data_IF_861015481493
#
_entry.id   IF_861015481493
#
_cell.length_a   1.000
_cell.length_b   1.000
_cell.length_c   1.000
_cell.angle_alpha   90.00
_cell.angle_beta   90.00
_cell.angle_gamma   90.00
#
_symmetry.space_group_name_H-M   'P 1'
#
loop_
_entity.id
_entity.type
_entity.pdbx_description
1 polymer ?
#
# COMPACT_ATOMS: atom_id res chain seq x y z
N UNK A 1 47.92 -23.01 -41.50
CA UNK A 1 46.85 -22.34 -42.31
C UNK A 1 46.08 -21.41 -41.29
N UNK A 2 46.29 -20.30 -41.42
CA UNK A 2 45.74 -18.89 -40.28
C UNK A 2 43.98 -18.98 -40.51
N UNK A 3 43.36 -18.96 -39.46
CA UNK A 3 41.85 -18.97 -39.16
C UNK A 3 41.51 -17.52 -39.64
N UNK A 4 40.74 -17.25 -40.76
CA UNK A 4 40.51 -15.85 -41.17
C UNK A 4 39.07 -16.44 -40.07
N UNK A 5 38.93 -15.31 -39.33
CA UNK A 5 37.66 -14.41 -38.59
C UNK A 5 36.87 -14.11 -39.86
N UNK A 6 35.41 -14.61 -39.23
CA UNK A 6 34.24 -14.26 -40.05
C UNK A 6 34.26 -12.48 -39.61
N UNK A 7 34.93 -11.91 -39.05
CA UNK A 7 34.96 -10.39 -38.85
C UNK A 7 35.54 -9.76 -40.24
N UNK A 8 36.49 -10.52 -40.71
CA UNK A 8 37.66 -10.07 -41.70
C UNK A 8 36.63 -9.59 -43.30
N UNK A 9 35.49 -10.79 -43.12
CA UNK A 9 34.70 -11.29 -44.29
C UNK A 9 33.88 -9.96 -44.02
N UNK A 10 33.05 -10.30 -42.96
CA UNK A 10 32.06 -8.92 -43.27
C UNK A 10 32.61 -7.65 -43.13
N UNK A 11 33.65 -7.51 -42.64
CA UNK A 11 34.76 -5.74 -43.19
C UNK A 11 34.60 -5.75 -44.70
N UNK A 12 35.06 -6.81 -45.53
CA UNK A 12 35.64 -6.40 -46.88
C UNK A 12 34.03 -6.31 -48.02
N UNK A 13 32.87 -7.03 -47.56
CA UNK A 13 31.46 -7.46 -48.12
C UNK A 13 31.34 -5.76 -47.74
N UNK A 14 31.69 -4.61 -46.57
CA UNK A 14 31.02 -3.49 -46.49
C UNK A 14 31.75 -2.84 -47.19
N UNK A 15 32.95 -2.53 -47.24
CA UNK A 15 34.04 -2.03 -48.11
C UNK A 15 33.89 -1.82 -49.40
N UNK A 16 33.48 -3.59 -50.05
CA UNK A 16 32.88 -3.38 -51.30
C UNK A 16 31.92 -2.69 -51.83
N UNK A 17 30.85 -3.07 -51.08
CA UNK A 17 29.08 -2.53 -51.03
C UNK A 17 29.41 -1.11 -50.97
N UNK A 18 30.26 -0.89 -50.74
CA UNK A 18 30.55 0.80 -50.45
C UNK A 18 31.09 1.47 -51.18
N UNK A 19 32.03 0.85 -52.68
CA UNK A 19 32.44 1.18 -53.46
C UNK A 19 34.23 1.57 -52.94
N UNK A 20 34.03 1.93 -51.73
CA UNK A 20 35.52 2.11 -51.31
C UNK A 20 36.70 1.14 -51.54
N UNK A 21 36.72 0.18 -51.87
CA UNK A 21 37.74 -1.16 -52.18
C UNK A 21 37.17 -1.94 -53.78
N UNK A 22 37.77 -2.43 -54.62
CA UNK A 22 37.46 -2.82 -56.10
C UNK A 22 37.57 -4.23 -55.44
N UNK A 23 36.26 -5.32 -56.06
CA UNK A 23 36.46 -6.96 -56.06
C UNK A 23 37.88 -7.43 -57.01
N UNK A 24 38.42 -6.84 -57.43
CA UNK A 24 39.94 -7.83 -58.08
C UNK A 24 40.85 -7.17 -57.22
N UNK A 25 41.02 -6.71 -56.17
CA UNK A 25 42.07 -5.99 -55.15
C UNK A 25 41.85 -7.16 -53.76
N UNK A 26 41.03 -7.59 -53.61
CA UNK A 26 41.11 -9.14 -52.88
C UNK A 26 41.79 -10.16 -53.73
N UNK A 27 42.80 -10.19 -53.06
CA UNK A 27 44.24 -11.43 -53.54
C UNK A 27 44.09 -12.94 -53.14
N UNK A 28 42.98 -13.26 -52.56
CA UNK A 28 42.36 -14.46 -52.10
C UNK A 28 41.25 -14.89 -52.74
N UNK A 29 41.05 -15.92 -54.40
CA UNK A 29 40.09 -16.31 -54.32
C UNK A 29 39.01 -16.56 -54.10
N UNK A 30 38.71 -17.70 -53.30
CA UNK A 30 37.73 -17.99 -51.98
C UNK A 30 37.08 -16.70 -51.53
N UNK A 31 37.71 -16.13 -50.58
CA UNK A 31 37.11 -14.48 -49.86
C UNK A 31 36.75 -13.96 -51.27
N UNK A 32 36.94 -13.39 -52.20
CA UNK A 32 36.38 -12.54 -53.45
C UNK A 32 35.37 -13.39 -53.99
N UNK A 33 35.27 -14.66 -54.15
CA UNK A 33 33.85 -15.49 -54.79
C UNK A 33 32.84 -15.14 -53.77
N UNK A 34 33.25 -15.97 -52.21
CA UNK A 34 32.32 -15.79 -51.34
C UNK A 34 31.98 -13.85 -51.16
N UNK A 35 32.31 -12.95 -51.44
CA UNK A 35 32.06 -11.42 -51.21
C UNK A 35 31.15 -11.07 -52.74
N UNK A 36 31.92 -11.67 -53.69
CA UNK A 36 31.07 -11.57 -55.10
C UNK A 36 29.62 -12.26 -54.42
N UNK A 37 29.38 -13.54 -54.10
CA UNK A 37 28.68 -14.70 -53.85
C UNK A 37 27.54 -13.31 -52.69
N UNK A 38 28.14 -12.86 -51.85
CA UNK A 38 27.27 -11.88 -50.86
C UNK A 38 26.63 -10.89 -51.60
N UNK A 39 27.19 -9.97 -52.28
CA UNK A 39 26.93 -8.99 -53.00
C UNK A 39 25.49 -9.09 -53.63
N UNK A 40 25.69 -10.61 -54.64
CA UNK A 40 25.12 -10.64 -55.41
C UNK A 40 23.50 -11.20 -54.48
N UNK A 41 23.66 -12.08 -53.69
CA UNK A 41 22.69 -12.11 -52.12
C UNK A 41 22.01 -10.41 -52.06
N UNK A 42 22.86 -9.92 -51.63
CA UNK A 42 22.31 -8.27 -51.20
C UNK A 42 21.34 -7.52 -52.05
N UNK A 43 21.61 -7.95 -53.70
CA UNK A 43 20.62 -7.22 -54.78
C UNK A 43 19.61 -8.12 -55.00
N UNK A 44 19.05 -9.11 -54.22
CA UNK A 44 17.97 -9.46 -54.26
C UNK A 44 16.81 -8.72 -53.69
N UNK A 45 15.92 -8.16 -54.08
CA UNK A 45 15.46 -7.03 -53.07
C UNK A 45 14.35 -7.87 -52.42
N UNK A 46 14.56 -7.39 -51.29
CA UNK A 46 14.43 -7.48 -49.50
C UNK A 46 13.16 -7.46 -49.80
N UNK A 47 11.96 -8.49 -50.50
CA UNK A 47 10.67 -8.63 -50.15
C UNK A 47 10.67 -8.33 -48.76
N UNK A 48 9.68 -6.94 -48.65
CA UNK A 48 9.62 -5.61 -47.39
C UNK A 48 8.03 -7.39 -47.39
N UNK A 49 8.10 -7.37 -46.15
CA UNK A 49 6.70 -8.05 -45.54
C UNK A 49 5.52 -6.70 -45.29
N UNK A 50 4.83 -7.70 -46.20
CA UNK A 50 3.70 -7.14 -46.40
C UNK A 50 3.12 -6.08 -45.11
N UNK A 51 2.14 -4.88 -45.96
CA UNK A 51 1.50 -4.09 -44.53
C UNK A 51 0.88 -4.83 -43.37
N UNK A 52 -0.06 -6.21 -43.93
CA UNK A 52 -0.78 -6.78 -42.40
C UNK A 52 0.48 -7.49 -41.94
N UNK A 53 1.25 -8.37 -42.24
CA UNK A 53 2.52 -8.63 -41.86
C UNK A 53 3.35 -7.63 -40.72
N UNK A 54 3.76 -6.68 -41.35
CA UNK A 54 4.19 -5.29 -40.49
C UNK A 54 3.37 -4.84 -39.21
N UNK A 55 1.90 -4.55 -39.40
CA UNK A 55 0.91 -4.47 -38.80
C UNK A 55 1.36 -5.76 -37.20
N UNK A 56 0.87 -7.05 -37.67
CA UNK A 56 1.15 -8.23 -36.90
C UNK A 56 2.62 -8.04 -35.87
N UNK A 57 3.46 -7.97 -36.96
CA UNK A 57 4.87 -7.75 -36.07
C UNK A 57 4.70 -6.61 -35.28
N UNK A 58 4.62 -5.24 -35.63
CA UNK A 58 4.15 -4.19 -34.83
C UNK A 58 3.53 -4.91 -33.16
N UNK A 59 2.31 -5.18 -33.43
CA UNK A 59 1.31 -5.45 -32.56
C UNK A 59 2.15 -6.25 -31.49
N UNK A 60 2.94 -7.47 -31.93
CA UNK A 60 3.26 -8.31 -31.63
C UNK A 60 4.97 -7.89 -30.40
N UNK A 61 5.44 -6.91 -31.17
CA UNK A 61 6.17 -6.01 -30.70
C UNK A 61 5.87 -5.47 -29.29
N UNK A 62 5.15 -4.41 -30.03
CA UNK A 62 4.30 -3.44 -28.75
C UNK A 62 4.08 -3.93 -27.79
N UNK A 63 3.30 -5.15 -27.83
CA UNK A 63 2.97 -6.44 -26.59
C UNK A 63 3.76 -6.79 -26.09
N UNK A 64 5.19 -7.06 -26.17
CA UNK A 64 6.05 -7.65 -25.73
C UNK A 64 7.22 -6.75 -24.93
N UNK A 65 6.98 -5.09 -25.19
CA UNK A 65 7.01 -4.20 -25.02
C UNK A 65 5.89 -3.19 -24.17
N UNK A 66 5.14 -3.71 -23.96
CA UNK A 66 4.23 -3.34 -22.69
C UNK A 66 5.08 -3.72 -21.18
N UNK A 67 5.71 -2.61 -20.57
CA UNK A 67 7.00 -2.94 -19.73
C UNK A 67 5.89 -3.91 -18.68
N UNK A 68 6.64 -5.05 -18.33
CA UNK A 68 6.17 -5.67 -16.45
C UNK A 68 6.11 -4.62 -16.17
N UNK A 69 5.34 -4.20 -15.21
CA UNK A 69 4.90 -3.17 -13.87
C UNK A 69 6.54 -2.89 -13.65
N UNK A 70 6.83 -1.97 -13.59
CA UNK A 70 8.09 -2.05 -13.18
C UNK A 70 8.17 -1.98 -11.18
N UNK A 71 8.40 -3.08 -10.64
CA UNK A 71 8.62 -3.40 -9.47
C UNK A 71 9.16 -2.51 -8.51
N UNK A 72 9.08 -2.10 -7.69
CA UNK A 72 9.38 -0.72 -6.73
C UNK A 72 10.86 -0.96 -6.57
N UNK A 73 11.62 -2.55 -6.78
CA UNK A 73 12.78 -2.35 -7.03
C UNK A 73 13.86 -2.49 -8.08
N UNK A 74 13.27 -2.40 -9.03
CA UNK A 74 13.39 -2.04 -10.45
C UNK A 74 13.31 -0.50 -10.01
N UNK A 75 12.80 0.58 -9.78
CA UNK A 75 13.01 1.62 -9.11
C UNK A 75 14.06 2.55 -8.28
N UNK A 76 13.80 1.46 -7.76
CA UNK A 76 14.81 1.79 -6.53
C UNK A 76 16.56 1.89 -7.25
N UNK A 77 17.02 0.47 -7.67
CA UNK A 77 18.15 -0.02 -8.96
C UNK A 77 18.29 1.53 -9.58
N UNK A 78 17.35 1.84 -10.41
CA UNK A 78 17.65 2.77 -11.83
C UNK A 78 17.82 3.93 -11.06
N UNK A 79 17.28 4.49 -9.93
CA UNK A 79 17.38 5.34 -9.00
C UNK A 79 19.23 5.59 -8.42
N UNK A 80 19.40 4.50 -7.65
CA UNK A 80 20.75 4.15 -7.69
C UNK A 80 21.95 3.97 -8.60
N UNK A 81 21.37 3.92 -9.74
CA UNK A 81 22.62 3.91 -10.92
C UNK A 81 22.99 5.29 -11.63
N UNK A 82 21.73 6.30 -11.65
CA UNK A 82 21.75 7.28 -11.93
C UNK A 82 22.80 8.37 -10.95
N UNK A 83 22.61 7.71 -9.64
CA UNK A 83 23.39 8.60 -8.84
C UNK A 83 24.93 8.06 -8.63
N UNK A 84 25.18 7.03 -8.48
CA UNK A 84 26.37 5.79 -9.29
C UNK A 84 27.43 6.27 -9.63
N UNK A 85 26.66 7.06 -11.33
CA UNK A 85 27.97 7.74 -11.83
C UNK A 85 28.36 9.09 -11.22
N UNK A 86 29.34 9.32 -11.89
CA UNK A 86 29.90 10.79 -11.34
C UNK A 86 29.23 11.55 -12.31
N UNK A 87 28.68 12.48 -12.08
CA UNK A 87 28.17 12.99 -12.89
C UNK A 87 28.47 14.42 -11.98
N UNK A 88 28.48 15.75 -12.78
CA UNK A 88 29.05 16.97 -12.14
C UNK A 88 27.57 17.24 -11.48
N UNK A 89 28.24 18.40 -9.87
CA UNK A 89 27.55 18.92 -9.04
C UNK A 89 25.72 19.25 -10.08
N UNK A 90 26.51 20.33 -10.82
CA UNK A 90 25.11 20.94 -11.53
C UNK A 90 23.75 19.79 -11.57
N UNK A 91 24.35 18.55 -12.47
CA UNK A 91 23.43 17.60 -12.89
C UNK A 91 22.37 17.38 -11.35
N UNK A 92 23.74 16.95 -10.24
CA UNK A 92 22.38 16.39 -9.05
C UNK A 92 21.57 17.77 -8.74
N UNK A 93 22.36 19.01 -8.03
CA UNK A 93 21.49 20.29 -8.15
C UNK A 93 20.02 20.16 -9.31
N UNK A 94 19.99 20.19 -10.34
CA UNK A 94 19.39 20.34 -11.27
C UNK A 94 18.35 19.12 -11.00
N UNK A 95 18.53 17.64 -10.75
CA UNK A 95 17.93 16.82 -10.69
C UNK A 95 16.99 16.69 -9.16
N UNK A 96 17.46 17.78 -7.78
CA UNK A 96 16.63 17.74 -6.62
C UNK A 96 15.96 18.88 -6.76
N UNK A 97 16.62 19.98 -7.21
CA UNK A 97 15.49 20.94 -8.12
C UNK A 97 14.19 20.33 -9.13
N UNK A 98 14.61 19.87 -9.67
CA UNK A 98 13.33 19.13 -10.83
C UNK A 98 12.12 18.13 -9.74
N UNK A 99 13.03 17.69 -8.57
CA UNK A 99 12.47 16.88 -7.91
C UNK A 99 11.06 17.94 -7.16
N UNK A 100 12.02 18.93 -6.51
CA UNK A 100 11.93 19.78 -5.35
C UNK A 100 10.03 20.53 -6.16
N UNK A 101 10.59 21.11 -7.36
CA UNK A 101 9.76 21.60 -8.67
C UNK A 101 8.58 20.40 -8.93
N UNK A 102 8.75 19.30 -9.19
CA UNK A 102 7.71 18.51 -9.06
C UNK A 102 6.86 18.57 -8.31
N UNK A 103 6.89 18.09 -7.20
CA UNK A 103 6.53 18.09 -5.66
C UNK A 103 5.65 19.62 -5.48
N UNK A 104 6.49 20.70 -5.65
CA UNK A 104 5.85 22.15 -5.56
C UNK A 104 4.43 22.61 -6.30
N UNK A 105 4.81 21.91 -7.49
CA UNK A 105 4.01 21.81 -9.20
C UNK A 105 2.17 21.16 -8.39
N UNK A 106 2.48 19.88 -7.77
CA UNK A 106 1.59 19.21 -7.37
C UNK A 106 0.65 19.58 -6.42
N UNK A 107 0.42 20.77 -5.44
CA UNK A 107 -0.43 21.43 -5.11
C UNK A 107 -1.52 22.32 -5.71
N UNK A 108 -1.37 22.59 -6.39
CA UNK A 108 -2.85 22.75 -7.77
C UNK A 108 -3.39 22.21 -8.32
N UNK A 109 -4.90 21.40 -7.31
CA UNK A 109 -5.71 21.33 -7.67
C UNK A 109 -6.56 21.07 -6.67
N UNK A 110 -7.21 22.17 -6.27
CA UNK A 110 -8.54 21.70 -5.30
C UNK A 110 -9.80 21.28 -5.92
N UNK A 111 -10.43 20.35 -5.06
CA UNK A 111 -11.63 19.88 -5.20
C UNK A 111 -12.03 19.40 -3.79
N UNK A 112 -12.97 19.82 -3.31
CA UNK A 112 -14.05 19.07 -1.77
C UNK A 112 -14.49 18.04 -2.77
N UNK A 113 -14.27 17.00 -1.38
CA UNK A 113 -15.19 15.91 -0.87
C UNK A 113 -14.66 14.83 -1.33
N UNK A 114 -13.51 14.14 -0.71
CA UNK A 114 -12.74 12.83 -0.81
C UNK A 114 -11.49 13.25 -0.51
N UNK A 115 -11.14 12.85 1.11
CA UNK A 115 -9.80 12.78 1.52
C UNK A 115 -8.93 11.45 1.00
N UNK A 116 -9.97 10.20 0.31
CA UNK A 116 -9.16 9.39 -0.13
C UNK A 116 -8.40 9.55 -1.74
N UNK A 117 -8.29 10.59 -2.34
CA UNK A 117 -7.90 10.87 -3.54
C UNK A 117 -7.47 11.91 -3.99
N UNK A 118 -6.49 12.60 -2.98
CA UNK A 118 -5.97 13.86 -3.17
C UNK A 118 -4.28 13.30 -3.78
N UNK A 119 -3.51 13.51 -4.46
CA UNK A 119 -2.65 13.33 -5.08
C UNK A 119 -1.45 13.52 -3.93
N UNK A 120 -1.72 14.29 -3.21
CA UNK A 120 -0.87 14.86 -2.06
C UNK A 120 -0.44 13.78 -1.07
N UNK A 121 -1.60 13.26 -1.12
CA UNK A 121 -2.32 11.97 0.50
C UNK A 121 -0.89 10.85 0.18
N UNK A 122 -1.06 10.52 -1.39
CA UNK A 122 0.11 9.19 -1.60
C UNK A 122 0.89 9.70 -1.40
N UNK A 123 1.74 11.06 -1.70
CA UNK A 123 3.02 11.75 -1.49
C UNK A 123 3.52 11.64 -0.36
N UNK A 124 2.40 11.81 0.57
CA UNK A 124 2.54 11.83 2.23
C UNK A 124 2.95 10.40 3.09
N UNK A 125 1.87 9.37 2.56
CA UNK A 125 2.37 7.67 2.65
C UNK A 125 3.56 7.60 2.27
N UNK A 126 3.88 7.74 0.99
CA UNK A 126 5.20 7.55 0.58
C UNK A 126 6.25 8.13 1.53
N UNK A 127 6.22 9.68 1.80
CA UNK A 127 6.94 10.00 3.12
C UNK A 127 7.32 8.98 4.47
N UNK A 128 6.09 8.63 4.92
CA UNK A 128 5.87 7.87 6.13
C UNK A 128 6.96 6.75 5.97
N UNK A 129 6.16 5.85 4.76
CA UNK A 129 7.14 4.57 4.37
C UNK A 129 8.21 4.62 3.78
N UNK A 130 9.13 5.83 3.79
CA UNK A 130 10.72 6.10 2.87
C UNK A 130 11.18 6.40 4.64
N UNK A 131 10.52 6.92 5.46
CA UNK A 131 10.96 7.17 6.73
C UNK A 131 11.47 5.93 7.51
N UNK A 132 10.40 5.41 7.56
CA UNK A 132 10.31 3.43 8.10
C UNK A 132 11.43 2.77 7.50
N UNK A 133 11.36 3.01 6.07
CA UNK A 133 12.50 2.03 5.80
C UNK A 133 13.65 2.49 5.98
N UNK A 134 14.31 3.88 6.33
CA UNK A 134 15.34 4.34 6.60
C UNK A 134 16.11 4.20 8.06
N UNK A 135 14.86 4.04 8.55
CA UNK A 135 15.07 3.53 10.02
C UNK A 135 15.31 1.98 10.85
N UNK A 136 17.09 2.15 10.63
CA UNK A 136 17.72 0.96 10.87
C UNK A 136 18.05 0.33 12.14
N UNK A 137 17.28 0.82 13.32
CA UNK A 137 16.67 0.72 14.53
C UNK A 137 15.63 0.14 15.04
N UNK A 138 15.61 -0.81 16.22
CA UNK A 138 14.19 -1.03 16.56
C UNK A 138 13.44 0.34 17.16
N UNK A 139 14.16 0.99 17.53
CA UNK A 139 14.31 2.60 18.83
C UNK A 139 13.67 3.15 17.66
N UNK A 140 14.34 3.42 16.42
CA UNK A 140 14.22 4.43 15.60
C UNK A 140 12.41 4.39 15.05
N UNK A 141 12.19 2.98 14.81
CA UNK A 141 11.05 2.48 14.22
C UNK A 141 9.69 2.64 15.01
N UNK A 142 10.31 2.42 16.14
CA UNK A 142 8.88 2.61 17.01
C UNK A 142 8.88 4.43 17.24
N UNK A 143 9.90 5.06 17.04
CA UNK A 143 9.38 6.19 16.85
C UNK A 143 8.46 6.89 15.50
N UNK A 144 9.61 6.26 14.46
CA UNK A 144 8.37 6.79 13.36
C UNK A 144 7.22 5.99 13.70
N UNK A 145 6.87 5.28 13.46
CA UNK A 145 5.50 4.11 14.24
C UNK A 145 4.50 4.97 15.13
N UNK A 146 5.28 5.11 16.09
CA UNK A 146 4.22 6.48 16.91
C UNK A 146 3.96 8.16 16.32
N UNK A 147 4.98 8.41 15.61
CA UNK A 147 4.74 9.81 14.82
C UNK A 147 3.68 9.39 13.84
N UNK A 148 3.89 8.35 12.94
CA UNK A 148 2.36 7.86 12.06
C UNK A 148 1.02 7.78 13.16
N UNK A 149 1.02 7.11 13.71
CA UNK A 149 -0.01 7.23 14.69
C UNK A 149 -0.75 8.18 15.61
N UNK A 150 0.06 9.66 15.91
CA UNK A 150 0.02 10.63 16.16
C UNK A 150 -0.73 10.94 14.96
N UNK A 151 -0.21 11.77 14.03
CA UNK A 151 -1.07 11.67 12.32
C UNK A 151 -2.56 11.08 12.42
N UNK A 152 -2.37 10.06 12.53
CA UNK A 152 -3.87 9.23 11.98
C UNK A 152 -4.58 9.38 13.01
N UNK A 153 -4.41 9.70 14.40
CA UNK A 153 -5.24 10.10 15.63
C UNK A 153 -6.05 11.38 14.96
N UNK A 154 -5.21 12.37 15.04
CA UNK A 154 -5.76 13.70 14.25
C UNK A 154 -6.22 13.92 13.40
N UNK A 155 -5.91 12.59 12.22
CA UNK A 155 -6.89 12.55 10.72
C UNK A 155 -8.51 12.16 10.96
N UNK A 156 -8.20 11.03 12.28
CA UNK A 156 -9.09 10.51 12.31
C UNK A 156 -10.33 11.87 13.11
N UNK A 157 -10.12 12.65 14.01
CA UNK A 157 -10.50 13.11 14.68
C UNK A 157 -10.97 14.59 14.21
N UNK A 158 -10.09 14.94 13.33
CA UNK A 158 -11.11 16.03 11.82
C UNK A 158 -11.79 14.86 11.39
N UNK A 159 -11.59 13.99 10.45
CA UNK A 159 -12.70 13.46 9.71
C UNK A 159 -14.11 13.61 10.37
N UNK A 160 -13.78 12.69 11.73
CA UNK A 160 -15.23 12.38 12.62
C UNK A 160 -15.84 14.07 13.01
N UNK A 161 -15.30 14.84 12.88
CA UNK A 161 -15.70 16.45 13.07
C UNK A 161 -16.63 17.39 11.61
N UNK A 162 -16.10 16.33 10.50
CA UNK A 162 -17.01 16.73 9.24
C UNK A 162 -17.83 15.98 9.01
N UNK A 163 -18.25 14.80 10.34
CA UNK A 163 -19.21 13.86 9.66
C UNK A 163 -18.64 12.83 8.71
N UNK A 164 -17.00 12.93 8.70
CA UNK A 164 -17.07 11.08 7.65
C UNK A 164 -16.77 10.30 8.33
N UNK A 165 -17.75 9.41 9.20
CA UNK A 165 -17.59 8.30 9.63
C UNK A 165 -16.74 7.30 9.14
N UNK A 166 -16.60 6.98 8.42
CA UNK A 166 -16.23 5.73 7.16
C UNK A 166 -14.54 5.83 7.15
N UNK A 167 -13.95 7.23 6.83
CA UNK A 167 -12.74 7.56 6.55
C UNK A 167 -12.16 7.78 8.24
N UNK A 168 -13.12 8.47 9.50
CA UNK A 168 -12.72 8.10 10.90
C UNK A 168 -12.38 7.00 11.08
N UNK A 169 -13.28 5.73 11.21
CA UNK A 169 -12.96 4.49 11.17
C UNK A 169 -11.76 3.77 10.91
N UNK A 170 -11.54 4.52 9.59
CA UNK A 170 -10.28 3.68 9.07
C UNK A 170 -8.90 4.33 9.40
N UNK A 171 -9.15 5.63 9.84
CA UNK A 171 -7.78 6.46 10.12
C UNK A 171 -7.92 5.85 12.07
N UNK A 172 -8.84 5.58 12.67
CA UNK A 172 -8.87 5.12 14.04
C UNK A 172 -7.98 4.07 14.18
N UNK A 173 -8.18 3.44 13.25
CA UNK A 173 -7.82 1.35 13.32
C UNK A 173 -5.89 1.59 12.64
N UNK A 174 -6.05 2.39 12.00
CA UNK A 174 -4.38 2.58 11.55
C UNK A 174 -3.57 3.21 12.32
N UNK A 175 -3.97 4.04 13.17
CA UNK A 175 -3.58 4.82 14.38
C UNK A 175 -3.29 3.41 15.43
N UNK A 176 -4.35 2.33 16.01
CA UNK A 176 -4.40 1.25 16.58
C UNK A 176 -2.93 0.73 16.20
N UNK A 177 -3.31 -0.23 14.81
CA UNK A 177 -2.29 -0.81 14.16
C UNK A 177 -0.64 -0.03 14.39
N UNK A 178 -0.20 0.96 13.69
CA UNK A 178 0.52 1.73 14.05
C UNK A 178 1.42 1.75 15.57
N UNK A 179 0.56 2.10 16.86
CA UNK A 179 0.87 1.47 18.08
C UNK A 179 0.90 0.71 18.50
N UNK A 180 0.52 -0.25 17.99
CA UNK A 180 0.77 -1.89 18.01
C UNK A 180 1.86 -2.21 17.70
N UNK A 181 2.51 -1.61 16.76
CA UNK A 181 4.12 -1.56 16.07
C UNK A 181 5.29 -0.95 16.54
N UNK A 182 4.18 0.28 16.77
CA UNK A 182 5.62 0.90 17.84
C UNK A 182 5.84 0.62 19.10
N UNK A 183 4.96 -0.48 19.92
CA UNK A 183 5.14 -1.18 21.22
C UNK A 183 5.88 -2.59 20.59
N UNK A 184 5.90 -3.28 19.58
CA UNK A 184 6.54 -4.19 19.42
C UNK A 184 7.65 -4.02 18.73
N UNK A 185 8.26 -3.10 18.55
CA UNK A 185 9.51 -2.48 18.69
C UNK A 185 10.24 -2.55 19.62
N UNK A 186 9.54 -1.70 20.50
CA UNK A 186 10.10 -1.80 21.75
C UNK A 186 10.40 -3.22 22.93
N UNK A 187 9.37 -3.82 22.88
CA UNK A 187 9.46 -4.99 23.75
C UNK A 187 10.55 -5.93 22.95
N UNK A 188 11.25 -5.25 21.66
CA UNK A 188 12.42 -6.55 21.39
C UNK A 188 13.61 -6.24 21.99
N UNK A 189 13.63 -4.61 22.54
CA UNK A 189 14.76 -3.62 22.96
C UNK A 189 14.99 -3.73 24.73
N UNK A 190 13.61 -3.15 25.21
CA UNK A 190 13.37 -3.14 26.78
C UNK A 190 14.28 -3.40 27.43
N UNK A 191 14.37 -5.38 27.29
CA UNK A 191 14.85 -5.57 28.02
C UNK A 191 16.70 -5.36 27.69
N UNK A 192 16.82 -5.61 26.97
CA UNK A 192 18.65 -5.13 26.43
C UNK A 192 19.33 -3.83 26.56
N UNK A 193 18.38 -2.82 26.56
CA UNK A 193 19.03 -1.21 26.96
C UNK A 193 18.21 -0.45 27.76
N UNK A 194 18.80 -0.22 28.71
CA UNK A 194 18.02 1.18 29.56
C UNK A 194 17.40 2.06 28.90
N UNK A 195 17.70 2.41 27.26
CA UNK A 195 17.74 3.75 27.11
C UNK A 195 16.06 3.70 26.49
N UNK A 196 16.08 1.88 26.24
CA UNK A 196 14.67 1.30 25.59
C UNK A 196 13.04 1.42 27.02
N UNK A 197 13.39 1.33 28.27
CA UNK A 197 12.58 1.71 29.08
C UNK A 197 12.45 3.21 29.24
N UNK A 198 13.06 4.05 29.10
CA UNK A 198 13.12 5.56 28.71
C UNK A 198 12.23 5.63 27.84
N UNK A 199 12.49 5.06 26.92
CA UNK A 199 11.60 5.18 25.54
C UNK A 199 10.12 4.74 25.84
N UNK A 200 10.46 3.55 26.24
CA UNK A 200 8.51 3.18 26.66
C UNK A 200 7.66 3.97 27.84
N UNK A 201 8.27 4.87 28.64
CA UNK A 201 7.86 5.40 29.74
C UNK A 201 7.36 6.94 29.03
N UNK A 202 8.02 7.70 27.68
CA UNK A 202 7.88 8.41 26.82
C UNK A 202 6.49 8.18 25.98
N UNK A 203 6.29 6.43 25.16
CA UNK A 203 5.49 5.96 24.65
C UNK A 203 4.29 5.96 25.45
N UNK A 204 4.44 5.46 26.64
CA UNK A 204 2.90 5.81 27.79
C UNK A 204 2.26 7.25 28.19
N UNK A 205 3.25 8.19 28.33
CA UNK A 205 2.74 9.57 27.98
C UNK A 205 2.24 10.12 26.85
N UNK A 206 2.89 9.83 26.06
CA UNK A 206 2.30 9.75 24.33
C UNK A 206 0.77 9.52 24.30
N UNK A 207 0.49 8.10 24.68
CA UNK A 207 -0.76 7.37 24.63
C UNK A 207 -1.77 7.77 25.79
N UNK A 208 -1.48 8.48 26.80
CA UNK A 208 -2.46 9.02 27.40
C UNK A 208 -2.82 10.50 27.04
N UNK A 209 -1.72 11.34 26.35
CA UNK A 209 -2.29 12.27 25.78
C UNK A 209 -2.87 12.52 24.74
N UNK A 210 -2.74 11.10 24.05
CA UNK A 210 -4.05 10.56 22.78
C UNK A 210 -5.05 10.18 23.10
N UNK A 211 -5.23 9.69 24.45
CA UNK A 211 -6.25 9.54 25.23
C UNK A 211 -7.52 10.53 25.47
N UNK A 212 -6.45 11.50 25.90
CA UNK A 212 -6.75 13.12 26.48
C UNK A 212 -7.42 13.27 25.03
N UNK A 213 -7.37 13.37 24.16
CA UNK A 213 -7.45 14.38 23.05
C UNK A 213 -8.96 13.43 22.63
N UNK A 214 -8.49 12.43 22.40
CA UNK A 214 -9.83 10.77 22.05
C UNK A 214 -11.00 11.38 22.41
N UNK A 215 -10.68 11.60 24.22
CA UNK A 215 -12.28 12.13 25.26
C UNK A 215 -12.48 13.33 24.60
N UNK A 216 -11.91 14.44 24.56
CA UNK A 216 -12.25 15.50 24.26
C UNK A 216 -13.17 15.65 22.65
N UNK A 217 -12.53 15.02 21.84
CA UNK A 217 -13.15 14.71 20.55
C UNK A 217 -14.66 13.93 20.48
N UNK A 218 -14.71 13.04 21.44
CA UNK A 218 -15.83 12.46 21.95
C UNK A 218 -16.97 13.67 22.63
N UNK A 219 -16.28 14.03 23.22
CA UNK A 219 -17.18 14.99 24.11
C UNK A 219 -17.98 16.12 22.96
N UNK A 220 -17.31 16.52 22.01
CA UNK A 220 -17.69 17.28 20.98
C UNK A 220 -18.96 16.89 20.12
N UNK A 221 -18.55 15.62 19.90
CA UNK A 221 -19.16 14.85 18.82
C UNK A 221 -20.70 13.70 19.27
N UNK A 222 -20.92 13.96 20.53
CA UNK A 222 -21.80 13.29 21.17
C UNK A 222 -23.61 13.94 21.18
N UNK A 223 -23.07 15.45 20.09
CA UNK A 223 -24.85 15.53 20.15
C UNK A 223 -25.31 15.50 19.27
N UNK A 224 -24.52 14.61 18.06
CA UNK A 224 -24.75 14.51 16.19
C UNK A 224 -24.94 13.28 16.25
N UNK A 225 -25.66 12.80 15.56
CA UNK A 225 -26.81 11.59 15.24
C UNK A 225 -25.65 10.90 14.12
N UNK A 226 -25.52 11.74 13.20
CA UNK A 226 -24.44 11.35 12.08
C UNK A 226 -23.32 11.43 12.65
N UNK A 227 -22.33 11.64 13.77
CA UNK A 227 -21.43 11.24 13.99
C UNK A 227 -21.15 9.99 15.40
N UNK A 228 -22.28 8.98 15.47
CA UNK A 228 -22.22 8.50 16.40
C UNK A 228 -21.26 7.08 16.08
N UNK A 229 -21.01 6.57 15.07
CA UNK A 229 -20.22 5.67 15.02
C UNK A 229 -18.74 5.99 15.07
N UNK A 230 -18.75 7.35 14.27
CA UNK A 230 -17.03 8.10 14.68
C UNK A 230 -16.75 8.46 16.58
N UNK A 231 -18.10 8.74 16.95
CA UNK A 231 -17.69 8.84 18.58
C UNK A 231 -17.50 7.64 19.34
N UNK A 232 -18.06 6.56 18.71
CA UNK A 232 -17.75 5.21 19.13
C UNK A 232 -16.42 4.30 18.93
N UNK A 233 -15.93 4.86 18.42
CA UNK A 233 -14.50 4.32 17.74
C UNK A 233 -13.29 5.18 18.51
N UNK A 234 -13.25 6.70 18.72
CA UNK A 234 -12.88 7.72 19.72
C UNK A 234 -12.78 7.36 21.26
N UNK A 235 -14.37 6.99 20.88
CA UNK A 235 -14.48 6.25 22.96
C UNK A 235 -13.67 4.96 23.12
N UNK A 236 -13.37 4.20 22.32
CA UNK A 236 -12.50 3.06 21.97
C UNK A 236 -11.00 2.90 22.74
N UNK A 237 -10.40 4.77 22.14
CA UNK A 237 -9.47 4.78 21.85
C UNK A 237 -8.72 5.41 23.35
N UNK A 238 -10.10 6.40 23.32
CA UNK A 238 -10.17 7.26 24.82
C UNK A 238 -10.20 6.34 26.57
N UNK A 239 -10.52 4.71 26.17
CA UNK A 239 -10.79 3.87 27.19
C UNK A 239 -9.34 3.59 28.20
N UNK A 240 -8.97 3.66 28.97
CA UNK A 240 -8.45 3.26 30.25
C UNK A 240 -7.45 1.91 29.96
N UNK A 241 -5.94 2.03 29.80
CA UNK A 241 -5.93 0.96 30.04
C UNK A 241 -6.06 -0.09 31.35
N UNK A 242 -6.54 -1.38 30.69
CA UNK A 242 -6.70 -2.68 32.04
C UNK A 242 -5.81 -2.99 32.31
N UNK A 243 -5.62 -3.00 33.77
CA UNK A 243 -4.84 -3.60 34.45
C UNK A 243 -4.52 -4.61 34.36
N UNK A 244 -5.45 -5.78 33.89
CA UNK A 244 -5.23 -7.20 33.48
C UNK A 244 -3.77 -7.55 33.14
N UNK A 245 -2.78 -6.88 32.30
CA UNK A 245 -1.86 -7.45 31.72
C UNK A 245 -0.52 -7.25 32.18
N UNK A 246 -0.78 -8.04 33.87
CA UNK A 246 0.66 -8.07 34.93
C UNK A 246 1.84 -9.30 34.48
N UNK A 247 1.34 -9.80 33.51
CA UNK A 247 2.67 -10.90 32.84
C UNK A 247 3.49 -10.16 31.78
N UNK A 248 2.82 -9.08 31.40
CA UNK A 248 3.75 -8.44 30.03
C UNK A 248 4.53 -7.47 30.26
N UNK A 249 5.56 -7.38 29.77
CA UNK A 249 6.34 -6.68 29.75
C UNK A 249 5.53 -5.06 29.34
N UNK A 250 6.13 -3.87 29.86
CA UNK A 250 5.21 -2.50 29.76
C UNK A 250 4.97 -2.61 28.06
N UNK A 251 6.29 -2.50 27.28
CA UNK A 251 5.60 -2.61 25.36
C UNK A 251 4.81 -3.65 25.28
N UNK A 252 4.85 -4.78 25.67
CA UNK A 252 4.60 -6.00 25.63
C UNK A 252 2.45 -5.76 25.99
N UNK A 253 2.29 -4.89 26.87
CA UNK A 253 1.06 -4.93 27.46
C UNK A 253 0.35 -3.40 27.08
N UNK A 254 1.41 -2.50 26.05
CA UNK A 254 0.50 -1.34 25.49
C UNK A 254 0.32 -2.10 23.90
N UNK A 255 1.23 -3.21 23.41
CA UNK A 255 1.14 -3.69 22.11
C UNK A 255 -0.30 -4.29 22.25
N UNK A 256 -0.58 -5.23 23.11
CA UNK A 256 -1.66 -6.04 23.42
C UNK A 256 -2.84 -5.10 23.60
N UNK A 257 -2.66 -4.22 24.19
CA UNK A 257 -4.04 -2.92 24.47
C UNK A 257 -4.45 -2.31 23.13
N UNK A 258 -3.56 -2.15 22.31
CA UNK A 258 -3.36 -1.10 20.88
C UNK A 258 -4.41 -2.39 20.16
N UNK A 259 -4.10 -3.47 19.93
CA UNK A 259 -4.60 -4.75 19.19
C UNK A 259 -6.10 -4.95 19.93
N UNK A 260 -6.47 -4.77 20.89
CA UNK A 260 -7.84 -5.01 21.30
C UNK A 260 -8.52 -3.82 21.09
N UNK A 261 -8.07 -2.63 21.13
CA UNK A 261 -8.76 -1.96 20.80
C UNK A 261 -8.88 -1.83 19.37
N UNK A 262 -8.40 -2.09 18.27
CA UNK A 262 -8.18 -2.03 16.84
C UNK A 262 -9.23 -3.68 16.36
N UNK A 263 -9.25 -4.36 17.34
CA UNK A 263 -10.11 -5.11 16.75
C UNK A 263 -11.46 -4.76 17.72
N UNK A 264 -12.05 -3.86 18.52
CA UNK A 264 -13.35 -3.61 18.77
C UNK A 264 -13.85 -2.26 17.93
N UNK A 265 -12.92 -1.41 17.24
CA UNK A 265 -13.25 -0.68 16.23
C UNK A 265 -13.32 -1.30 15.30
N UNK A 266 -13.17 -2.35 14.72
CA UNK A 266 -13.34 -3.70 13.26
C UNK A 266 -14.65 -3.93 13.56
N UNK A 267 -15.02 -4.17 15.01
CA UNK A 267 -16.33 -4.55 15.71
C UNK A 267 -17.19 -4.00 15.11
N UNK A 268 -16.70 -2.11 15.48
CA UNK A 268 -18.07 -1.11 14.98
C UNK A 268 -17.95 -0.96 13.76
N UNK A 269 -16.98 -0.65 13.27
CA UNK A 269 -17.19 -1.06 10.89
C UNK A 269 -17.79 -2.21 10.82
N UNK A 270 -18.06 -3.37 11.38
CA UNK A 270 -19.28 -4.24 10.92
C UNK A 270 -20.30 -4.71 10.79
N UNK A 271 -20.38 -3.99 11.92
CA UNK A 271 -22.21 -3.44 12.71
C UNK A 271 -22.35 -2.13 12.00
N UNK A 272 -21.52 -1.77 11.31
CA UNK A 272 -22.41 -0.06 10.82
C UNK A 272 -22.44 -0.86 9.62
N UNK A 273 -21.75 -1.86 8.98
CA UNK A 273 -22.12 -2.54 7.33
C UNK A 273 -23.12 -3.55 7.25
N UNK A 274 -23.33 -4.11 8.25
CA UNK A 274 -24.41 -5.26 8.06
C UNK A 274 -25.46 -4.60 9.26
N UNK A 275 -26.40 -4.14 8.39
CA UNK A 275 -27.54 -3.87 8.86
C UNK A 275 -28.21 -4.65 9.38
N UNK A 276 -28.32 -4.52 10.97
CA UNK A 276 -28.52 -5.86 11.78
C UNK A 276 -30.17 -6.18 11.56
N UNK A 277 -30.37 -7.33 10.26
CA UNK A 277 -31.82 -7.32 10.44
C UNK A 277 -32.53 -7.73 11.10
N UNK A 278 -32.71 -6.92 12.30
CA UNK A 278 -33.48 -7.03 13.05
C UNK A 278 -35.10 -7.08 13.17
N UNK A 279 -35.12 -8.63 13.05
CA UNK A 279 -36.38 -9.50 13.49
C UNK A 279 -37.49 -8.61 12.74
N UNK A 280 -37.76 -8.94 11.31
CA UNK A 280 -39.16 -9.19 10.76
C UNK A 280 -39.65 -9.98 11.89
N UNK A 281 -40.44 -10.17 12.69
CA UNK A 281 -41.82 -10.45 13.02
C UNK A 281 -41.31 -11.60 13.68
N UNK A 282 -41.61 -11.59 15.11
CA UNK A 282 -42.40 -12.56 15.63
C UNK A 282 -43.76 -11.98 15.67
N UNK A 283 -44.46 -12.30 14.63
CA UNK A 283 -46.01 -12.25 14.50
C UNK A 283 -46.10 -13.11 15.46
N UNK A 284 -47.43 -12.38 16.67
CA UNK A 284 -47.90 -13.40 17.45
C UNK A 284 -48.88 -14.11 16.70
N UNK A 285 -49.35 -15.14 16.94
CA UNK A 285 -49.78 -16.08 16.50
C UNK A 285 -51.38 -15.17 16.33
N UNK A 286 -51.86 -15.26 14.98
CA UNK A 286 -53.24 -14.29 14.58
C UNK A 286 -54.18 -15.90 15.17
N UNK A 287 -55.28 -15.13 16.08
CA UNK A 287 -56.34 -15.64 16.11
C UNK A 287 -57.12 -16.13 14.84
N UNK A 288 -57.60 -17.33 15.04
CA UNK A 288 -58.49 -18.05 13.60
C UNK A 288 -59.89 -17.07 13.93
N UNK A 289 -59.89 -16.38 12.77
CA UNK A 289 -61.64 -16.31 12.13
C UNK A 289 -61.57 -16.28 10.61
N UNK A 290 -62.84 -16.63 10.42
CA UNK A 290 -62.70 -17.90 8.95
C UNK A 290 -63.87 -16.89 7.97
N UNK A 291 -63.53 -17.66 6.78
CA UNK A 291 -64.45 -17.55 5.70
C UNK A 291 -64.93 -16.31 5.21
N UNK A 292 -64.62 -15.61 4.44
CA UNK A 292 -65.23 -15.56 3.19
C UNK A 292 -64.75 -15.17 1.85
N UNK A 293 -65.30 -16.08 0.94
CA UNK A 293 -64.41 -16.10 -0.18
C UNK A 293 -65.33 -15.16 -1.36
N UNK A 294 -64.73 -14.64 -2.34
CA UNK A 294 -64.47 -13.43 -3.07
C UNK A 294 -63.81 -14.11 -4.34
N UNK A 295 -64.04 -14.84 -5.26
CA UNK A 295 -63.33 -14.79 -7.08
C UNK A 295 -62.77 -13.45 -7.35
N UNK A 296 -62.13 -12.96 -8.02
CA UNK A 296 -61.90 -12.37 -9.08
C UNK A 296 -59.97 -12.20 -9.48
N UNK A 297 -59.63 -12.07 -11.06
CA UNK A 297 -59.57 -12.87 -11.67
C UNK A 297 -57.83 -12.63 -12.38
N UNK A 298 -57.07 -13.72 -13.02
CA UNK A 298 -56.04 -13.56 -13.35
C UNK A 298 -55.83 -12.50 -14.67
N UNK A 299 -54.79 -11.86 -14.57
CA UNK A 299 -54.24 -10.90 -15.16
C UNK A 299 -52.92 -11.31 -15.55
N UNK A 300 -52.26 -11.76 -16.97
CA UNK A 300 -50.76 -12.51 -17.50
C UNK A 300 -49.65 -11.10 -16.77
N UNK A 301 -48.90 -11.85 -16.47
CA UNK A 301 -47.88 -11.14 -15.80
C UNK A 301 -46.55 -10.89 -16.98
N UNK A 302 -46.72 -9.58 -17.08
CA UNK A 302 -45.47 -8.91 -17.61
C UNK A 302 -44.22 -8.59 -16.69
N UNK A 303 -43.23 -10.14 -17.24
CA UNK A 303 -41.96 -10.40 -16.88
C UNK A 303 -41.14 -9.00 -17.52
N UNK A 304 -40.99 -8.11 -16.25
CA UNK A 304 -40.29 -6.63 -16.55
C UNK A 304 -38.77 -7.40 -16.32
N UNK A 305 -37.78 -8.33 -17.09
CA UNK A 305 -36.34 -8.66 -16.38
C UNK A 305 -35.91 -7.44 -16.01
N UNK A 306 -35.81 -6.69 -14.95
CA UNK A 306 -34.85 -5.92 -14.19
C UNK A 306 -33.47 -6.17 -14.27
N UNK A 307 -33.04 -4.77 -14.77
CA UNK A 307 -31.20 -5.24 -14.89
C UNK A 307 -30.44 -5.80 -14.09
N UNK A 308 -29.68 -7.22 -13.84
CA UNK A 308 -28.86 -7.19 -12.78
C UNK A 308 -28.09 -6.12 -12.42
N UNK A 309 -28.12 -5.03 -11.32
CA UNK A 309 -27.22 -4.22 -11.31
C UNK A 309 -26.04 -4.96 -10.52
N UNK A 310 -24.91 -4.51 -11.66
CA UNK A 310 -23.41 -5.05 -11.61
C UNK A 310 -22.63 -5.19 -10.52
N UNK A 311 -21.85 -6.24 -9.69
CA UNK A 311 -21.82 -6.83 -8.73
C UNK A 311 -20.57 -5.66 -7.99
N UNK A 312 -20.08 -4.36 -8.33
CA UNK A 312 -18.74 -4.34 -8.46
C UNK A 312 -18.17 -3.08 -7.87
N UNK A 313 -19.26 -1.93 -6.79
CA UNK A 313 -19.44 -1.02 -6.07
C UNK A 313 -19.04 -1.72 -4.38
N UNK A 314 -18.26 -2.45 -4.08
CA UNK A 314 -18.30 -2.22 -2.80
C UNK A 314 -18.62 -1.09 -1.74
N UNK A 315 -19.67 -0.70 -1.05
CA UNK A 315 -19.85 0.01 -0.22
C UNK A 315 -18.84 0.84 0.23
N UNK A 316 -18.07 2.28 0.54
CA UNK A 316 -17.46 2.52 1.29
C UNK A 316 -17.59 2.40 2.76
N UNK A 317 -18.50 2.07 3.16
CA UNK A 317 -18.35 1.38 4.61
C UNK A 317 -18.29 0.18 4.18
N UNK A 318 -18.44 -0.79 3.63
CA UNK A 318 -17.49 -2.45 3.38
C UNK A 318 -16.07 -2.31 3.06
N UNK A 319 -15.60 -1.57 2.43
CA UNK A 319 -14.24 -0.87 2.47
C UNK A 319 -13.96 -0.35 3.70
N UNK A 320 -14.28 0.27 4.64
CA UNK A 320 -14.01 0.96 5.90
C UNK A 320 -13.85 -0.33 6.72
N UNK A 321 -14.81 -1.19 6.79
CA UNK A 321 -14.60 -2.58 7.53
C UNK A 321 -13.52 -3.46 6.98
N UNK A 322 -13.36 -3.79 5.71
CA UNK A 322 -12.29 -4.30 5.54
C UNK A 322 -10.98 -3.73 6.27
N UNK A 323 -11.12 -2.50 5.64
CA UNK A 323 -9.28 -1.82 6.15
C UNK A 323 -9.24 -1.89 7.72
N UNK A 324 -10.43 -1.87 8.20
CA UNK A 324 -10.39 -1.84 9.82
C UNK A 324 -10.16 -3.36 10.27
N UNK A 325 -10.42 -4.39 9.68
CA UNK A 325 -10.25 -5.95 10.11
C UNK A 325 -9.02 -6.03 10.18
N UNK A 326 -8.63 -5.56 8.45
CA UNK A 326 -6.97 -6.30 8.50
C UNK A 326 -5.91 -4.91 9.24
N UNK A 327 -6.03 -4.13 9.71
CA UNK A 327 -5.54 -3.27 10.64
C UNK A 327 -5.44 -4.32 11.74
N UNK A 328 -6.75 -4.54 12.47
CA UNK A 328 -6.75 -5.48 13.91
C UNK A 328 -5.83 -6.35 13.85
N UNK A 329 -5.93 -7.02 12.65
CA UNK A 329 -5.25 -8.38 12.41
C UNK A 329 -3.40 -8.28 12.40
N UNK A 330 -3.31 -7.26 11.39
CA UNK A 330 -1.57 -6.83 11.61
C UNK A 330 -1.43 -6.06 12.92
N UNK A 331 -1.94 -5.34 13.89
CA UNK A 331 -1.83 -5.21 15.57
C UNK A 331 -2.06 -6.30 15.94
N UNK A 332 -2.55 -7.34 15.80
CA UNK A 332 -2.50 -8.86 16.51
C UNK A 332 -1.26 -9.54 16.04
N UNK A 333 -0.76 -9.51 15.26
CA UNK A 333 0.18 -9.79 14.75
C UNK A 333 1.56 -9.03 15.62
N UNK A 334 1.50 -7.77 15.71
CA UNK A 334 2.42 -6.94 16.40
C UNK A 334 2.40 -7.38 18.31
N UNK A 335 1.01 -7.88 18.32
CA UNK A 335 0.95 -7.37 19.78
C UNK A 335 1.76 -9.30 20.04
N UNK A 336 1.17 -10.21 19.42
CA UNK A 336 2.26 -11.87 19.09
C UNK A 336 3.48 -11.30 19.44
N UNK A 337 4.22 -10.77 18.54
CA UNK A 337 5.98 -10.33 18.30
C UNK A 337 6.24 -10.22 19.78
N UNK A 338 5.76 -8.42 19.85
CA UNK A 338 5.92 -7.96 21.13
C UNK A 338 5.68 -9.11 22.54
N UNK A 339 4.71 -10.19 22.68
CA UNK A 339 4.76 -11.21 23.27
C UNK A 339 6.10 -11.92 23.58
N UNK A 340 6.29 -12.27 22.11
CA UNK A 340 7.83 -13.51 22.01
C UNK A 340 8.94 -12.68 21.91
N UNK A 341 9.23 -11.38 21.51
CA UNK A 341 10.40 -10.18 22.22
C UNK A 341 10.76 -10.28 23.68
N UNK A 342 9.55 -10.13 24.41
CA UNK A 342 9.55 -10.21 26.13
C UNK A 342 10.12 -11.57 26.48
N UNK A 343 9.81 -13.18 25.71
CA UNK A 343 9.67 -14.30 26.26
C UNK A 343 11.58 -14.27 26.04
N UNK A 344 12.14 -13.95 24.91
CA UNK A 344 13.32 -14.70 24.55
C UNK A 344 14.47 -13.97 25.22
N UNK A 345 14.49 -12.84 26.41
CA UNK A 345 15.45 -12.50 27.28
C UNK A 345 16.24 -13.40 28.06
N UNK A 346 16.89 -14.26 28.24
CA UNK A 346 17.44 -15.60 29.10
C UNK A 346 17.71 -14.55 30.98
N UNK A 347 16.81 -14.68 31.45
CA UNK A 347 17.24 -14.41 32.71
C UNK A 347 18.26 -14.21 33.45
N UNK A 348 19.20 -13.56 33.88
CA UNK A 348 20.49 -13.21 33.94
C UNK A 348 20.92 -14.12 35.07
N UNK A 349 21.26 -15.41 34.73
CA UNK A 349 22.14 -16.03 35.29
C UNK A 349 22.78 -15.80 36.84
N UNK A 350 22.27 -15.79 37.81
CA UNK A 350 22.75 -15.41 38.98
C UNK A 350 24.45 -16.09 39.08
N UNK A 351 24.94 -15.13 39.00
CA UNK A 351 26.72 -15.61 39.45
C UNK A 351 26.86 -15.28 40.69
N UNK A 352 26.57 -16.14 41.50
CA UNK A 352 27.20 -16.58 42.52
C UNK A 352 28.51 -15.95 43.48
N UNK A 353 28.73 -15.48 43.97
CA UNK A 353 29.87 -14.66 44.04
C UNK A 353 31.24 -15.63 45.07
#
# INVERSE_FOLDING_TARGET
MARRTAKDTARLIEEVARGERLLEEIKDPELRETVRLALRLHKDPFTAPDARTRSRIRSRVLASLRPHGATLADRVTIAFEILAKPAPYAMRAFAVAAIVLTIAASTSVVSSGSVSDDALYSVKLASEQARLALATTPEDRAMVELTIAEHRLAEATELATQGNDDDAIVATSEYGEHLANAAAELAQVETLTPDAQGLVVQLQQKIDTHRAVAAAAVARLADSPSTASAAQVLAVVAAPADPAASDLSPAAAIAAQAATATDQIANVAERKVTPVATSAAAIPPAATRPAAATTRPTAPAHHTEAPRATTNERSRGERAAESARKAADEAKAAAKKAKEGSRRTPTPTPHHP
#
